data_IF_059601866053
#
_entry.id   IF_059601866053
#
_cell.length_a   1.000
_cell.length_b   1.000
_cell.length_c   1.000
_cell.angle_alpha   90.00
_cell.angle_beta   90.00
_cell.angle_gamma   90.00
#
_symmetry.space_group_name_H-M   'P 1'
#
loop_
_entity.id
_entity.type
_entity.pdbx_description
1 polymer ?
#
# COMPACT_ATOMS: atom_id res chain seq x y z
N UNK A 1 -22.53 -38.57 64.18
CA UNK A 1 -21.80 -37.34 63.39
C UNK A 1 -20.82 -37.80 62.73
N UNK A 2 -20.57 -37.42 61.18
CA UNK A 2 -19.57 -37.80 60.32
C UNK A 2 -19.39 -39.08 59.74
N UNK A 3 -20.58 -39.35 58.81
CA UNK A 3 -20.53 -39.79 57.48
C UNK A 3 -21.55 -39.56 56.18
N UNK A 4 -22.68 -39.19 56.81
CA UNK A 4 -23.51 -38.56 55.25
C UNK A 4 -22.39 -37.25 55.13
N UNK A 5 -21.63 -36.44 55.59
CA UNK A 5 -20.81 -35.14 55.06
C UNK A 5 -19.34 -35.46 53.80
N UNK A 6 -19.09 -36.38 53.92
CA UNK A 6 -18.26 -37.45 53.14
C UNK A 6 -19.01 -37.60 51.85
N UNK A 7 -19.94 -37.95 51.83
CA UNK A 7 -20.28 -38.45 49.85
C UNK A 7 -20.85 -36.78 49.41
N UNK A 8 -21.07 -35.58 50.37
CA UNK A 8 -21.28 -34.58 49.64
C UNK A 8 -20.34 -33.92 48.63
N UNK A 9 -19.16 -34.01 49.66
CA UNK A 9 -17.75 -33.38 49.35
C UNK A 9 -17.36 -33.86 47.85
N UNK A 10 -17.63 -35.51 47.69
CA UNK A 10 -17.12 -36.25 46.46
C UNK A 10 -18.22 -36.21 45.42
N UNK A 11 -18.93 -35.73 45.50
CA UNK A 11 -19.67 -35.44 43.96
C UNK A 11 -19.94 -33.83 43.58
N UNK A 12 -19.55 -32.90 44.24
CA UNK A 12 -19.20 -31.46 44.27
C UNK A 12 -17.69 -31.62 43.47
N UNK A 13 -16.88 -32.36 43.77
CA UNK A 13 -15.37 -32.14 42.49
C UNK A 13 -15.53 -33.44 41.29
N UNK A 14 -16.17 -33.73 41.04
CA UNK A 14 -16.94 -34.74 39.49
C UNK A 14 -17.80 -33.79 38.97
N UNK A 15 -18.41 -32.91 39.17
CA UNK A 15 -18.98 -32.19 38.43
C UNK A 15 -18.52 -30.94 38.04
N UNK A 16 -17.45 -30.26 38.50
CA UNK A 16 -16.73 -29.08 37.95
C UNK A 16 -15.49 -29.72 36.52
N UNK A 17 -15.53 -30.62 35.93
CA UNK A 17 -15.25 -31.24 34.73
C UNK A 17 -15.80 -31.16 33.53
N UNK A 18 -16.61 -30.02 33.40
CA UNK A 18 -17.45 -30.21 31.72
C UNK A 18 -17.38 -28.63 31.96
N UNK A 19 -16.98 -28.12 30.48
CA UNK A 19 -16.66 -27.01 29.85
C UNK A 19 -15.59 -26.14 30.06
N UNK A 20 -14.24 -26.64 30.80
CA UNK A 20 -13.65 -26.05 29.53
C UNK A 20 -13.64 -26.01 27.92
N UNK A 21 -14.67 -25.49 27.45
CA UNK A 21 -14.49 -25.96 26.20
C UNK A 21 -13.38 -24.78 25.51
N UNK A 22 -12.24 -24.45 25.62
CA UNK A 22 -11.65 -23.74 25.04
C UNK A 22 -11.94 -23.35 24.05
N UNK A 23 -12.56 -21.65 23.97
CA UNK A 23 -12.74 -20.96 22.59
C UNK A 23 -11.28 -20.53 22.59
N UNK A 24 -10.56 -21.60 21.79
CA UNK A 24 -9.84 -20.92 21.16
C UNK A 24 -10.33 -19.99 20.16
N UNK A 25 -10.28 -18.80 20.45
CA UNK A 25 -10.58 -17.94 19.98
C UNK A 25 -9.23 -17.70 18.72
N UNK A 26 -10.10 -18.07 17.07
CA UNK A 26 -8.89 -18.12 16.47
C UNK A 26 -8.64 -17.29 16.40
N UNK A 27 -7.13 -16.53 17.15
CA UNK A 27 -6.35 -15.12 17.00
C UNK A 27 -6.54 -14.88 15.38
N UNK A 28 -7.57 -14.04 15.11
CA UNK A 28 -7.40 -13.21 13.54
C UNK A 28 -6.18 -13.00 13.36
N UNK A 29 -5.28 -13.68 12.41
CA UNK A 29 -4.11 -12.51 12.29
C UNK A 29 -4.66 -11.30 11.24
N UNK A 30 -3.61 -10.43 11.87
CA UNK A 30 -3.91 -9.34 11.20
C UNK A 30 -3.29 -9.42 9.84
N UNK A 31 -3.88 -9.41 8.44
CA UNK A 31 -3.77 -9.38 7.26
C UNK A 31 -2.66 -8.19 7.09
N UNK A 32 -2.46 -7.04 7.00
CA UNK A 32 -1.82 -6.12 6.83
C UNK A 32 -1.26 -5.44 8.19
N UNK A 33 0.28 -5.31 8.63
CA UNK A 33 0.48 -5.15 9.81
C UNK A 33 2.09 -4.08 9.42
N UNK A 34 1.97 -2.80 10.04
CA UNK A 34 2.68 -1.76 9.60
C UNK A 34 4.14 -1.97 10.56
N UNK A 35 4.94 -2.13 9.14
CA UNK A 35 6.44 -3.29 9.75
C UNK A 35 7.51 -1.98 9.65
N UNK A 36 7.34 -0.83 10.34
CA UNK A 36 8.17 0.80 9.94
C UNK A 36 8.87 0.96 11.57
N UNK A 37 8.25 0.10 12.75
CA UNK A 37 9.32 0.70 13.89
C UNK A 37 10.55 0.20 13.81
N UNK A 38 11.39 0.15 14.87
CA UNK A 38 12.25 -0.75 15.12
C UNK A 38 13.68 -0.96 14.16
N UNK A 39 13.30 -0.27 13.05
CA UNK A 39 14.83 -0.12 12.27
C UNK A 39 16.17 0.09 12.59
N UNK A 40 17.18 -0.31 12.14
CA UNK A 40 18.19 0.08 12.35
C UNK A 40 18.96 0.49 11.04
N UNK A 41 19.99 1.64 10.75
CA UNK A 41 20.59 2.47 9.77
C UNK A 41 21.78 2.67 9.95
N UNK A 42 22.27 2.58 8.69
CA UNK A 42 24.07 3.45 8.59
C UNK A 42 24.09 4.00 7.46
N UNK A 43 24.31 4.91 7.12
CA UNK A 43 24.54 5.53 5.83
C UNK A 43 26.44 5.38 5.59
N UNK A 44 25.93 4.67 4.75
CA UNK A 44 28.12 4.20 4.12
C UNK A 44 27.27 3.37 3.38
N UNK A 45 27.88 2.70 2.79
CA UNK A 45 28.10 1.55 2.13
C UNK A 45 29.06 -0.04 2.43
N UNK A 46 28.36 -0.46 3.18
CA UNK A 46 28.84 -1.58 4.18
C UNK A 46 28.58 -3.03 3.30
N UNK A 47 29.85 -3.30 2.93
CA UNK A 47 29.52 -4.92 2.12
C UNK A 47 28.92 -6.10 2.72
N UNK A 48 29.07 -6.33 3.89
CA UNK A 48 28.64 -7.56 4.65
C UNK A 48 27.17 -7.68 5.45
N UNK A 49 26.73 -6.06 5.80
CA UNK A 49 25.33 -5.90 5.73
C UNK A 49 23.99 -6.71 5.56
N UNK A 50 24.27 -7.35 4.47
CA UNK A 50 23.51 -8.46 3.95
C UNK A 50 23.42 -9.82 4.54
N UNK A 51 24.39 -9.94 5.24
CA UNK A 51 24.84 -11.44 6.22
C UNK A 51 23.93 -10.97 7.52
N UNK A 52 23.22 -12.73 7.19
CA UNK A 52 22.37 -12.78 8.87
C UNK A 52 23.17 -12.75 10.28
N UNK A 53 24.37 -12.75 10.27
CA UNK A 53 25.11 -12.67 11.49
C UNK A 53 25.91 -11.46 11.58
N UNK A 54 25.85 -10.10 10.48
CA UNK A 54 26.40 -8.76 11.03
C UNK A 54 26.01 -8.62 11.82
N UNK A 55 26.87 -7.68 13.08
CA UNK A 55 26.91 -7.03 13.76
C UNK A 55 26.40 -5.63 13.71
N UNK A 56 25.35 -5.11 14.13
CA UNK A 56 24.56 -3.84 13.68
C UNK A 56 24.39 -3.18 15.10
N UNK A 57 25.05 -3.26 16.14
CA UNK A 57 24.37 -2.90 17.54
C UNK A 57 25.28 -1.41 17.62
N UNK A 58 26.02 -1.03 16.81
CA UNK A 58 26.36 0.77 16.86
C UNK A 58 25.69 1.19 15.48
N UNK A 59 24.60 0.79 15.07
CA UNK A 59 23.72 1.20 13.61
C UNK A 59 22.63 2.61 14.61
N UNK A 60 22.36 3.21 13.99
CA UNK A 60 21.36 4.45 14.68
C UNK A 60 20.23 3.27 14.57
N UNK A 61 19.08 3.68 16.29
CA UNK A 61 17.74 2.87 15.28
C UNK A 61 17.09 3.65 14.80
N UNK A 62 16.07 3.96 14.26
CA UNK A 62 14.68 4.75 13.96
C UNK A 62 13.60 4.02 13.19
N UNK A 63 12.38 4.54 13.42
CA UNK A 63 11.22 4.61 12.88
C UNK A 63 11.13 4.90 11.35
N UNK A 64 10.32 4.20 10.71
CA UNK A 64 10.24 4.97 9.29
C UNK A 64 8.87 4.80 9.00
N UNK A 65 8.35 6.04 7.87
CA UNK A 65 9.25 6.28 6.87
C UNK A 65 10.51 7.22 7.33
N UNK A 66 11.74 7.25 6.65
CA UNK A 66 12.63 7.79 6.64
C UNK A 66 13.51 8.28 5.25
N UNK A 67 13.88 9.68 5.35
CA UNK A 67 14.84 10.35 4.31
C UNK A 67 16.17 10.68 5.12
N UNK A 68 17.27 10.09 4.91
CA UNK A 68 18.22 10.34 5.60
C UNK A 68 19.11 12.28 4.79
N UNK A 69 18.45 12.51 3.82
CA UNK A 69 19.52 13.10 3.57
C UNK A 69 18.85 14.60 3.92
N UNK A 70 17.72 14.86 4.11
CA UNK A 70 17.25 15.85 4.84
C UNK A 70 17.89 16.11 6.50
N UNK A 71 18.17 15.09 6.60
CA UNK A 71 19.13 15.40 8.32
C UNK A 71 20.71 15.84 7.95
N UNK A 72 20.88 15.96 6.65
CA UNK A 72 22.23 16.58 6.16
C UNK A 72 22.73 17.77 6.20
N UNK A 73 23.72 18.49 5.99
CA UNK A 73 23.94 19.76 5.88
C UNK A 73 24.10 20.17 4.72
N UNK A 74 23.47 21.25 4.26
CA UNK A 74 23.30 22.08 2.85
C UNK A 74 25.10 22.09 2.35
N UNK A 75 25.39 22.23 1.59
CA UNK A 75 26.61 22.14 0.61
C UNK A 75 26.78 22.19 -0.67
N UNK A 76 26.84 23.40 -1.12
CA UNK A 76 27.24 23.42 -2.35
C UNK A 76 28.23 22.59 -3.30
N UNK A 77 28.62 21.50 -2.52
CA UNK A 77 29.22 20.28 -3.43
C UNK A 77 28.44 19.39 -2.93
N UNK A 78 27.61 18.77 -2.78
CA UNK A 78 26.92 17.91 -2.24
C UNK A 78 26.24 17.64 -3.72
N UNK A 79 26.41 16.18 -3.98
CA UNK A 79 26.26 15.20 -5.32
C UNK A 79 24.96 15.41 -5.64
N UNK A 80 23.63 15.52 -5.00
CA UNK A 80 22.35 16.05 -5.91
C UNK A 80 21.91 17.99 -6.25
N UNK A 81 23.62 18.49 -6.16
CA UNK A 81 23.68 19.83 -6.72
C UNK A 81 21.82 20.91 -6.41
N UNK A 82 22.18 21.73 -7.50
CA UNK A 82 21.52 22.85 -7.22
C UNK A 82 19.52 22.41 -7.47
N UNK A 83 19.38 20.67 -8.31
CA UNK A 83 18.08 19.77 -8.15
C UNK A 83 17.37 19.34 -7.03
N UNK A 84 18.53 19.08 -6.27
CA UNK A 84 17.97 18.32 -5.04
C UNK A 84 18.22 19.58 -4.15
N UNK A 85 18.60 20.68 -4.29
CA UNK A 85 18.22 21.42 -2.99
C UNK A 85 19.94 21.46 -2.51
N UNK A 86 21.24 20.79 -2.69
CA UNK A 86 22.26 20.67 -2.03
C UNK A 86 22.58 19.93 -1.20
N UNK A 87 21.37 19.15 -0.97
CA UNK A 87 21.29 17.94 0.35
C UNK A 87 22.01 16.79 -0.25
N UNK A 88 22.98 15.96 1.11
CA UNK A 88 23.72 14.94 0.09
C UNK A 88 22.99 13.72 -0.17
N UNK A 89 23.64 12.87 -0.77
CA UNK A 89 23.24 11.36 -1.49
C UNK A 89 23.93 10.01 -0.67
N UNK A 90 24.01 9.23 -1.50
CA UNK A 90 24.93 8.15 -1.42
C UNK A 90 24.35 6.74 -0.81
N UNK A 91 25.00 5.97 -0.68
CA UNK A 91 24.01 4.25 -0.16
C UNK A 91 23.63 4.63 1.36
N UNK A 92 23.10 4.21 1.36
CA UNK A 92 22.69 4.29 2.88
C UNK A 92 22.04 2.49 3.32
N UNK A 93 22.37 2.15 4.28
CA UNK A 93 21.55 0.40 4.91
C UNK A 93 20.50 0.81 5.64
N UNK A 94 19.57 -0.18 5.80
CA UNK A 94 18.45 -0.24 6.91
C UNK A 94 18.69 -1.98 7.16
N UNK A 95 18.34 -2.41 8.28
CA UNK A 95 18.07 -3.34 9.12
C UNK A 95 17.32 -3.51 9.60
N UNK A 96 16.30 -4.94 10.07
CA UNK A 96 15.35 -4.81 10.98
C UNK A 96 15.69 -6.59 11.49
N UNK A 97 15.60 -6.51 12.65
CA UNK A 97 15.73 -8.38 13.45
C UNK A 97 14.18 -8.35 13.53
N UNK A 98 13.75 -9.42 13.52
CA UNK A 98 12.29 -9.99 14.44
C UNK A 98 12.11 -10.99 14.15
N UNK A 99 10.82 -11.97 15.15
CA UNK A 99 10.89 -12.64 15.53
C UNK A 99 9.41 -13.42 14.67
N UNK A 100 9.21 -14.59 13.99
CA UNK A 100 7.87 -14.73 13.54
C UNK A 100 6.80 -15.06 14.72
N UNK A 101 6.10 -15.13 14.63
CA UNK A 101 4.88 -15.39 15.53
C UNK A 101 4.42 -17.03 14.95
N UNK A 102 4.04 -18.02 15.78
CA UNK A 102 4.25 -19.33 15.59
C UNK A 102 2.42 -19.23 14.73
N UNK A 103 1.62 -17.91 14.98
CA UNK A 103 0.11 -17.87 13.88
C UNK A 103 0.76 -17.61 12.66
N UNK A 104 1.80 -17.62 12.16
CA UNK A 104 1.95 -17.29 10.45
C UNK A 104 2.41 -18.44 10.25
N UNK A 105 2.45 -20.07 11.03
CA UNK A 105 2.47 -20.76 10.65
C UNK A 105 1.90 -21.46 9.41
N UNK A 106 2.17 -21.82 7.98
CA UNK A 106 1.18 -22.60 7.05
C UNK A 106 0.44 -21.34 6.52
N UNK A 107 1.00 -19.73 6.77
CA UNK A 107 0.39 -18.83 5.89
C UNK A 107 1.12 -18.32 4.65
N UNK A 108 0.63 -17.14 4.41
CA UNK A 108 1.81 -16.81 3.35
C UNK A 108 2.04 -15.80 3.55
N UNK A 109 3.68 -14.92 3.40
CA UNK A 109 3.98 -13.81 3.92
C UNK A 109 4.89 -13.07 3.29
N UNK A 110 4.53 -11.80 2.94
CA UNK A 110 5.13 -11.08 2.33
C UNK A 110 5.13 -9.83 2.79
N UNK A 111 6.55 -9.32 2.48
CA UNK A 111 6.80 -7.78 2.44
C UNK A 111 6.66 -6.83 1.11
N UNK A 112 6.07 -6.01 1.73
CA UNK A 112 5.25 -4.99 0.55
C UNK A 112 6.16 -3.06 1.62
N UNK A 113 7.27 -2.42 0.18
CA UNK A 113 7.45 -1.28 0.49
C UNK A 113 6.84 -0.15 -0.35
N UNK A 114 6.13 0.38 -0.06
CA UNK A 114 5.22 1.79 -0.72
C UNK A 114 6.15 2.97 -1.69
N UNK A 115 7.11 2.57 -1.31
CA UNK A 115 8.81 3.31 -1.88
C UNK A 115 9.90 3.76 -1.23
N UNK A 116 10.52 3.38 -1.84
CA UNK A 116 12.21 3.38 -1.38
C UNK A 116 12.84 4.03 -2.70
N UNK A 117 13.70 5.36 -2.20
CA UNK A 117 14.40 6.54 -3.28
C UNK A 117 15.90 6.04 -3.07
N UNK A 118 16.53 5.24 -4.12
CA UNK A 118 16.28 4.38 -4.77
C UNK A 118 17.36 3.52 -5.38
N UNK A 119 17.71 2.66 -6.50
CA UNK A 119 17.93 1.34 -6.71
C UNK A 119 18.39 0.39 -5.13
N UNK A 120 17.06 0.13 -4.44
CA UNK A 120 17.00 -0.64 -3.32
C UNK A 120 17.12 -1.78 -3.97
N UNK A 121 17.87 -2.22 -2.55
CA UNK A 121 17.48 -4.27 -3.06
C UNK A 121 17.73 -4.52 -1.40
N UNK A 122 16.67 -5.61 -1.67
CA UNK A 122 15.90 -6.23 -0.36
C UNK A 122 16.80 -7.29 -0.53
N UNK A 123 17.40 -8.03 0.94
CA UNK A 123 17.49 -9.29 1.62
C UNK A 123 16.33 -9.91 2.69
N UNK A 124 16.58 -11.01 2.81
CA UNK A 124 15.87 -11.54 3.90
C UNK A 124 16.90 -12.66 4.21
N UNK A 125 17.33 -12.87 5.65
CA UNK A 125 18.31 -14.14 5.85
C UNK A 125 19.53 -13.99 5.47
N UNK A 126 20.37 -13.20 4.80
CA UNK A 126 21.31 -13.62 4.15
C UNK A 126 21.29 -13.46 2.54
N UNK A 127 19.88 -13.95 2.20
CA UNK A 127 19.49 -13.89 0.73
C UNK A 127 18.98 -12.38 0.08
N UNK A 128 19.78 -12.49 -1.51
CA UNK A 128 18.86 -11.03 -2.47
C UNK A 128 17.48 -11.80 -2.68
N UNK A 129 16.50 -10.97 -2.55
CA UNK A 129 15.16 -10.90 -3.42
C UNK A 129 15.23 -10.41 -4.55
N UNK A 130 16.13 -9.82 -4.92
CA UNK A 130 16.11 -8.62 -6.22
C UNK A 130 16.16 -7.38 -5.52
N UNK A 131 16.51 -6.36 -6.97
CA UNK A 131 16.47 -5.05 -7.24
C UNK A 131 15.45 -4.45 -7.80
N UNK A 132 15.46 -3.04 -6.85
CA UNK A 132 13.83 -2.40 -7.69
C UNK A 132 14.43 -0.82 -7.92
N UNK A 133 14.42 -0.26 -9.12
CA UNK A 133 15.41 0.65 -9.58
C UNK A 133 14.77 2.14 -9.03
N UNK A 134 13.09 2.14 -9.71
CA UNK A 134 12.24 2.85 -9.50
C UNK A 134 12.45 3.36 -8.11
N UNK A 135 12.23 5.04 -7.76
CA UNK A 135 12.16 5.16 -6.55
C UNK A 135 10.73 5.21 -6.12
N UNK A 136 9.89 5.58 -6.85
CA UNK A 136 8.39 5.95 -6.79
C UNK A 136 7.74 5.15 -6.72
N UNK A 137 7.65 3.47 -7.10
CA UNK A 137 7.04 2.98 -7.53
C UNK A 137 6.28 1.30 -6.17
N UNK A 138 5.70 1.08 -5.67
CA UNK A 138 5.82 0.13 -4.48
C UNK A 138 5.87 -1.00 -5.40
N UNK A 139 6.37 -2.17 -4.69
CA UNK A 139 6.89 -3.29 -4.67
C UNK A 139 6.55 -4.18 -3.86
N UNK A 140 6.90 -5.35 -3.77
CA UNK A 140 6.53 -6.34 -2.66
C UNK A 140 7.38 -8.17 -3.02
N UNK A 141 7.68 -8.81 -1.84
CA UNK A 141 8.65 -9.56 -2.06
C UNK A 141 7.91 -10.59 -0.98
N UNK A 142 7.49 -12.31 -1.64
CA UNK A 142 7.42 -13.65 -0.84
C UNK A 142 8.41 -13.71 -0.40
N UNK A 143 8.04 -13.61 0.99
CA UNK A 143 9.30 -14.16 2.38
C UNK A 143 8.80 -15.88 3.01
N UNK A 144 7.46 -16.20 2.22
CA UNK A 144 6.82 -17.33 3.02
C UNK A 144 7.93 -18.84 3.14
N UNK A 145 9.06 -18.67 2.18
CA UNK A 145 9.92 -20.31 2.19
C UNK A 145 10.88 -19.83 2.72
N UNK A 146 11.47 -18.59 3.37
CA UNK A 146 12.41 -17.90 3.36
C UNK A 146 12.60 -18.16 5.10
N UNK A 147 11.48 -17.59 5.69
CA UNK A 147 11.15 -17.74 7.23
C UNK A 147 11.70 -18.49 7.73
N UNK A 148 12.30 -18.26 9.49
CA UNK A 148 13.06 -19.26 9.65
C UNK A 148 11.97 -19.15 11.34
N UNK A 149 11.18 -20.03 11.44
CA UNK A 149 10.31 -20.34 13.21
C UNK A 149 11.01 -20.34 14.25
N UNK A 150 12.53 -20.79 14.17
CA UNK A 150 13.14 -21.06 15.36
C UNK A 150 13.78 -19.67 15.93
N UNK A 151 14.49 -19.09 15.03
CA UNK A 151 15.22 -17.76 15.58
C UNK A 151 14.62 -16.83 14.78
N UNK A 152 15.44 -15.91 14.91
CA UNK A 152 15.06 -14.59 14.30
C UNK A 152 15.22 -14.33 12.90
N UNK A 153 14.75 -13.62 12.33
CA UNK A 153 14.94 -13.12 11.31
C UNK A 153 15.35 -11.90 10.83
N UNK A 154 16.14 -11.65 9.52
CA UNK A 154 16.85 -10.34 9.09
C UNK A 154 16.22 -9.67 8.45
N UNK A 155 15.58 -9.07 7.99
CA UNK A 155 15.67 -8.10 6.39
C UNK A 155 16.82 -6.69 6.85
N UNK A 156 17.16 -6.47 5.27
CA UNK A 156 18.28 -5.74 5.02
C UNK A 156 18.02 -5.30 4.07
N UNK A 157 18.35 -3.73 3.82
CA UNK A 157 17.84 -2.56 2.94
C UNK A 157 18.96 -1.77 2.65
N UNK A 158 19.56 -2.27 1.22
CA UNK A 158 21.00 -1.22 0.63
C UNK A 158 19.86 -0.65 -0.32
N UNK A 159 19.90 1.34 -0.19
CA UNK A 159 19.18 1.57 -0.69
C UNK A 159 20.60 2.80 -1.70
N UNK A 160 20.76 2.82 -2.54
CA UNK A 160 21.64 3.35 -3.41
C UNK A 160 21.22 4.66 -4.21
N UNK A 161 21.61 5.72 -3.67
CA UNK A 161 20.95 6.80 -4.22
C UNK A 161 22.76 7.84 -4.83
N UNK A 162 23.68 7.12 -5.17
CA UNK A 162 25.01 7.83 -5.29
C UNK A 162 25.20 8.39 -6.53
N UNK A 163 24.75 7.99 -7.55
CA UNK A 163 24.84 8.43 -8.82
C UNK A 163 23.49 9.26 -9.22
N UNK A 164 24.31 10.21 -8.99
CA UNK A 164 23.56 12.23 -9.16
C UNK A 164 24.16 12.69 -10.46
N UNK A 165 23.34 13.59 -11.11
CA UNK A 165 22.27 14.16 -10.95
C UNK A 165 20.74 13.09 -11.57
N UNK A 166 19.79 12.37 -10.58
CA UNK A 166 18.67 11.16 -11.28
C UNK A 166 17.34 12.40 -11.20
N UNK A 167 17.25 13.14 -10.25
CA UNK A 167 16.23 14.00 -10.50
C UNK A 167 16.55 15.10 -10.73
N UNK A 168 15.17 15.94 -11.03
CA UNK A 168 15.21 17.31 -11.70
C UNK A 168 14.57 18.13 -9.98
N UNK A 169 14.47 17.54 -8.95
CA UNK A 169 14.06 18.05 -8.09
C UNK A 169 14.70 17.33 -6.90
N UNK A 170 14.32 17.61 -5.51
CA UNK A 170 14.89 16.87 -4.41
C UNK A 170 14.40 15.73 -4.47
N UNK A 171 14.45 14.69 -4.35
CA UNK A 171 13.94 13.35 -3.99
C UNK A 171 13.79 12.81 -2.63
N UNK A 172 15.14 12.95 -1.88
CA UNK A 172 15.12 12.53 -0.91
C UNK A 172 16.06 11.11 -0.70
N UNK A 173 16.26 10.75 0.48
CA UNK A 173 16.84 9.43 0.22
C UNK A 173 16.36 8.35 1.06
N UNK A 174 16.04 6.93 0.87
CA UNK A 174 15.79 5.79 1.81
C UNK A 174 14.26 5.49 1.67
N UNK A 175 13.55 4.78 2.67
CA UNK A 175 12.71 3.90 2.64
C UNK A 175 11.58 4.89 3.20
N UNK A 176 11.25 5.98 2.06
CA UNK A 176 11.17 7.03 2.62
C UNK A 176 8.63 7.21 2.58
N UNK A 177 8.53 6.04 2.40
CA UNK A 177 7.25 5.52 2.47
C UNK A 177 6.95 3.66 3.52
N UNK A 178 5.69 3.94 3.76
CA UNK A 178 5.62 2.59 4.60
C UNK A 178 5.88 1.40 4.26
N UNK A 179 6.07 0.60 5.41
CA UNK A 179 6.64 -0.81 5.05
C UNK A 179 5.65 -1.72 5.67
N UNK A 180 5.16 -2.85 5.24
CA UNK A 180 4.12 -3.75 5.28
C UNK A 180 4.21 -4.92 5.34
N UNK A 181 4.54 -5.64 6.17
CA UNK A 181 4.25 -7.28 6.41
C UNK A 181 2.69 -7.63 6.11
N UNK A 182 2.47 -8.53 4.78
CA UNK A 182 0.83 -8.83 4.21
C UNK A 182 1.49 -10.75 4.76
N UNK A 183 0.15 -11.07 5.54
CA UNK A 183 0.20 -12.22 5.74
C UNK A 183 -1.34 -12.52 5.40
N UNK A 184 -1.28 -13.34 4.87
CA UNK A 184 -2.47 -14.62 4.20
C UNK A 184 -3.09 -15.81 4.27
N UNK A 185 -3.66 -16.80 4.13
CA UNK A 185 -3.76 -18.08 4.06
C UNK A 185 -3.59 -18.08 2.36
N UNK A 186 -3.97 -20.04 1.93
CA UNK A 186 -3.02 -20.14 0.78
C UNK A 186 -4.06 -19.38 -0.29
N UNK A 187 -5.51 -19.56 0.21
CA UNK A 187 -6.57 -19.27 -0.16
C UNK A 187 -7.20 -17.32 -0.09
N UNK A 188 -6.37 -16.48 -1.11
CA UNK A 188 -6.41 -15.04 -0.54
C UNK A 188 -7.10 -14.55 -1.97
N UNK A 189 -7.15 -12.88 -1.64
CA UNK A 189 -7.27 -12.04 -2.45
C UNK A 189 -5.70 -11.62 -2.29
N UNK A 190 -4.88 -11.89 -3.37
CA UNK A 190 -3.41 -10.64 -3.41
C UNK A 190 -3.35 -9.23 -3.26
N UNK A 191 -2.49 -8.65 -3.10
CA UNK A 191 -2.42 -7.43 -2.91
C UNK A 191 -2.89 -6.62 -4.13
N UNK A 192 -3.12 -5.52 -3.78
CA UNK A 192 -4.31 -4.88 -5.03
C UNK A 192 -5.39 -5.68 -5.69
N UNK A 193 -5.75 -6.52 -5.36
CA UNK A 193 -6.57 -7.87 -6.47
C UNK A 193 -8.13 -7.24 -6.25
N UNK A 194 -8.54 -6.14 -5.52
CA UNK A 194 -9.51 -5.72 -5.53
C UNK A 194 -9.85 -4.40 -6.87
N UNK A 195 -10.83 -4.52 -7.52
CA UNK A 195 -10.61 -3.09 -8.53
C UNK A 195 -12.81 -3.29 -8.12
N UNK A 196 -12.89 -1.72 -8.17
CA UNK A 196 -14.14 -1.04 -7.51
C UNK A 196 -13.94 -0.31 -9.01
N UNK A 197 -15.96 -0.48 -9.87
CA UNK A 197 -15.69 0.76 -10.81
C UNK A 197 -17.35 1.22 -10.19
N UNK A 198 -17.96 2.11 -10.89
CA UNK A 198 -19.10 2.72 -10.66
C UNK A 198 -19.59 2.84 -12.38
N UNK A 199 -20.18 1.97 -12.81
CA UNK A 199 -20.53 2.42 -14.56
C UNK A 199 -21.85 2.83 -14.88
N UNK A 200 -22.75 2.33 -13.46
CA UNK A 200 -23.97 3.83 -13.71
C UNK A 200 -24.13 4.35 -12.48
N UNK A 201 -24.28 5.43 -12.54
CA UNK A 201 -24.25 6.60 -11.64
C UNK A 201 -25.42 7.58 -11.59
N UNK A 202 -26.41 7.29 -10.69
CA UNK A 202 -27.73 8.72 -10.89
C UNK A 202 -27.79 8.75 -9.43
N UNK A 203 -28.57 10.10 -8.67
CA UNK A 203 -28.85 10.71 -7.68
C UNK A 203 -29.90 9.45 -6.56
N UNK A 204 -30.64 8.71 -7.41
CA UNK A 204 -31.71 7.54 -6.92
C UNK A 204 -31.03 6.70 -6.87
N UNK A 205 -30.25 5.85 -7.56
CA UNK A 205 -29.57 4.28 -7.67
C UNK A 205 -27.89 4.76 -8.30
N UNK A 206 -27.18 3.56 -7.64
CA UNK A 206 -25.56 3.64 -8.24
C UNK A 206 -25.25 2.01 -8.82
N UNK A 207 -24.73 1.72 -10.02
CA UNK A 207 -24.27 0.34 -10.08
C UNK A 207 -22.47 0.22 -8.97
N UNK A 208 -22.02 -0.72 -8.33
CA UNK A 208 -21.24 -0.85 -8.19
C UNK A 208 -20.40 -2.00 -9.02
N UNK A 209 -19.47 -2.01 -9.52
CA UNK A 209 -18.72 -3.10 -9.85
C UNK A 209 -17.75 -3.72 -9.33
N UNK A 210 -17.62 -4.89 -8.89
CA UNK A 210 -16.47 -5.15 -7.39
C UNK A 210 -15.75 -6.48 -8.66
N UNK A 211 -14.65 -6.56 -8.92
CA UNK A 211 -14.09 -7.31 -9.76
C UNK A 211 -12.99 -7.73 -8.51
N UNK A 212 -12.85 -9.17 -7.88
CA UNK A 212 -12.05 -9.70 -7.44
C UNK A 212 -11.10 -10.79 -7.84
N UNK A 213 -9.97 -10.68 -7.70
CA UNK A 213 -8.79 -11.46 -7.95
C UNK A 213 -8.49 -12.68 -7.13
N UNK A 214 -9.06 -14.05 -6.52
CA UNK A 214 -8.84 -15.08 -5.87
C UNK A 214 -7.71 -16.02 -6.12
N UNK A 215 -6.63 -15.87 -5.58
CA UNK A 215 -5.68 -17.23 -5.20
C UNK A 215 -5.96 -18.43 -5.02
N UNK A 216 -5.39 -19.25 -5.60
CA UNK A 216 -5.36 -20.64 -4.70
C UNK A 216 -4.34 -21.09 -4.82
N UNK A 217 -3.45 -20.91 -3.59
CA UNK A 217 -1.88 -21.94 -3.50
C UNK A 217 -1.77 -22.98 -3.25
N UNK A 218 -2.91 -23.82 -2.79
CA UNK A 218 -2.96 -25.25 -2.35
C UNK A 218 -2.93 -26.14 -4.07
N UNK A 219 -2.45 -27.38 -3.19
CA UNK A 219 -2.57 -28.44 -4.56
C UNK A 219 -4.14 -29.34 -5.14
N UNK A 220 -4.59 -28.22 -4.36
CA UNK A 220 -6.30 -28.88 -4.78
C UNK A 220 -7.34 -27.92 -4.89
N UNK A 221 -8.24 -28.47 -5.33
CA UNK A 221 -9.45 -27.35 -6.09
C UNK A 221 -10.00 -26.93 -4.73
N UNK A 222 -10.47 -25.68 -4.41
CA UNK A 222 -10.97 -25.28 -3.53
C UNK A 222 -12.50 -24.56 -4.06
N UNK A 223 -13.14 -25.24 -3.08
CA UNK A 223 -14.66 -24.43 -3.26
C UNK A 223 -15.01 -23.23 -2.12
N UNK A 224 -15.02 -22.35 -2.26
CA UNK A 224 -15.66 -21.43 -1.77
C UNK A 224 -16.29 -20.35 -1.75
N UNK A 225 -16.43 -19.24 -1.15
CA UNK A 225 -17.28 -18.26 -1.32
C UNK A 225 -16.76 -16.90 -1.26
N UNK A 226 -16.83 -16.42 -2.21
CA UNK A 226 -16.59 -14.36 -2.34
C UNK A 226 -17.63 -13.92 -1.74
N UNK A 227 -17.38 -13.32 -0.91
CA UNK A 227 -18.92 -12.33 0.04
C UNK A 227 -18.11 -11.07 -0.18
N UNK A 228 -19.02 -10.07 -0.78
CA UNK A 228 -18.84 -8.45 -0.70
C UNK A 228 -19.87 -7.80 0.04
N UNK A 229 -19.50 -6.69 0.69
CA UNK A 229 -20.13 -5.90 1.69
C UNK A 229 -19.84 -4.76 1.44
N UNK A 230 -20.75 -3.53 0.89
CA UNK A 230 -20.77 -2.26 0.72
C UNK A 230 -21.02 -1.31 2.12
N UNK A 231 -20.76 -0.80 2.82
CA UNK A 231 -20.94 0.18 3.93
C UNK A 231 -20.55 2.12 3.26
N UNK A 232 -21.27 2.35 3.74
CA UNK A 232 -21.08 4.33 3.31
C UNK A 232 -20.89 4.85 4.84
N UNK A 233 -20.82 6.39 4.81
CA UNK A 233 -20.75 6.69 6.08
C UNK A 233 -21.81 6.17 7.32
N UNK A 234 -20.97 6.55 8.48
CA UNK A 234 -21.76 6.63 9.44
C UNK A 234 -21.63 4.28 9.49
N UNK A 235 -20.99 3.50 8.60
CA UNK A 235 -20.82 2.06 8.83
C UNK A 235 -22.08 2.05 8.14
N UNK A 236 -23.02 2.44 7.90
CA UNK A 236 -24.43 2.03 7.05
C UNK A 236 -24.38 1.01 5.92
N UNK A 237 -25.00 -0.01 6.20
CA UNK A 237 -24.98 -0.89 5.24
C UNK A 237 -25.55 -0.48 3.81
N UNK A 238 -24.81 -0.62 2.74
CA UNK A 238 -25.44 0.03 1.37
C UNK A 238 -25.55 -0.72 0.65
N UNK A 239 -25.16 -2.07 0.84
CA UNK A 239 -25.30 -3.75 -0.46
C UNK A 239 -24.31 -4.50 -0.03
N UNK A 240 -24.96 -5.77 -0.41
CA UNK A 240 -23.89 -7.14 -0.38
C UNK A 240 -24.45 -7.80 -0.99
N UNK A 241 -23.07 -8.94 -1.28
CA UNK A 241 -23.82 -9.88 -2.51
C UNK A 241 -22.83 -10.96 -1.94
N UNK A 242 -22.84 -12.41 -2.09
CA UNK A 242 -21.81 -13.51 -2.19
C UNK A 242 -22.30 -14.09 -3.85
N UNK A 243 -20.85 -14.89 -4.50
CA UNK A 243 -20.74 -15.95 -4.93
C UNK A 243 -20.06 -16.81 -4.56
N UNK A 244 -20.54 -18.28 -5.37
CA UNK A 244 -19.97 -19.55 -5.12
C UNK A 244 -19.14 -19.79 -6.25
N UNK A 245 -17.41 -20.10 -5.64
CA UNK A 245 -16.54 -20.12 -6.57
C UNK A 245 -15.61 -21.75 -6.15
N UNK A 246 -15.53 -22.20 -7.33
CA UNK A 246 -14.83 -23.13 -7.76
C UNK A 246 -13.23 -22.76 -7.90
N UNK A 247 -12.67 -22.90 -7.60
CA UNK A 247 -11.07 -22.19 -7.83
C UNK A 247 -10.22 -23.73 -8.16
N UNK A 248 -9.54 -23.23 -8.97
CA UNK A 248 -8.10 -24.82 -9.42
C UNK A 248 -7.15 -24.87 -8.73
N UNK A 249 -7.22 -25.58 -8.30
CA UNK A 249 -5.55 -25.69 -7.38
C UNK A 249 -4.52 -24.76 -8.29
N UNK A 250 -3.46 -24.32 -7.60
CA UNK A 250 -2.50 -23.52 -8.10
C UNK A 250 -3.06 -22.69 -8.98
N UNK A 251 -3.88 -21.62 -8.79
CA UNK A 251 -4.56 -20.99 -9.94
C UNK A 251 -5.09 -19.97 -9.44
N UNK A 252 -5.91 -18.74 -10.32
CA UNK A 252 -6.22 -17.66 -9.77
C UNK A 252 -7.55 -17.95 -10.52
N UNK A 253 -8.44 -16.25 -10.47
CA UNK A 253 -9.97 -16.48 -10.87
C UNK A 253 -10.57 -15.17 -10.32
N UNK A 254 -10.53 -14.10 -11.50
CA UNK A 254 -11.20 -13.16 -11.14
C UNK A 254 -13.00 -13.04 -10.96
N UNK A 255 -13.22 -12.77 -10.15
CA UNK A 255 -14.72 -12.58 -9.64
C UNK A 255 -15.21 -11.72 -9.86
N UNK A 256 -16.31 -11.62 -10.63
CA UNK A 256 -17.10 -10.08 -10.70
C UNK A 256 -18.04 -10.23 -10.35
N UNK A 257 -18.16 -9.26 -9.40
CA UNK A 257 -19.66 -9.04 -8.61
C UNK A 257 -20.36 -7.80 -8.45
N UNK A 258 -21.73 -7.44 -8.76
CA UNK A 258 -22.25 -6.34 -9.14
C UNK A 258 -23.64 -5.82 -7.70
N UNK A 259 -23.24 -4.37 -7.19
CA UNK A 259 -23.95 -4.33 -6.36
C UNK A 259 -24.95 -3.00 -6.01
N UNK A 260 -25.77 -2.93 -6.11
CA UNK A 260 -27.03 -1.62 -6.43
C UNK A 260 -26.90 -0.98 -5.26
N UNK A 261 -26.79 0.23 -5.09
CA UNK A 261 -26.82 1.33 -4.19
C UNK A 261 -27.88 2.26 -4.30
N UNK A 262 -29.06 1.87 -3.44
CA UNK A 262 -29.83 3.25 -3.78
C UNK A 262 -29.72 4.36 -3.04
N UNK A 263 -30.06 5.22 -3.48
CA UNK A 263 -29.88 6.81 -2.91
C UNK A 263 -28.08 6.86 -2.42
N UNK A 264 -27.61 7.01 -3.49
CA UNK A 264 -26.34 6.68 -3.07
C UNK A 264 -25.52 8.17 -2.91
N UNK A 265 -24.70 8.11 -1.97
CA UNK A 265 -23.93 9.72 -1.24
C UNK A 265 -23.28 9.78 -2.49
N UNK A 266 -22.88 11.14 -3.54
CA UNK A 266 -22.24 10.75 -4.46
C UNK A 266 -20.51 11.54 -3.63
N UNK A 267 -19.49 11.31 -4.21
CA UNK A 267 -18.06 12.09 -3.87
C UNK A 267 -18.24 13.24 -4.92
N UNK A 268 -17.77 13.97 -3.91
CA UNK A 268 -17.28 15.75 -4.90
C UNK A 268 -16.28 16.27 -4.00
N UNK A 269 -15.24 17.09 -4.85
CA UNK A 269 -14.26 18.21 -3.76
C UNK A 269 -14.96 18.55 -2.17
N UNK A 270 -17.02 18.52 -2.46
CA UNK A 270 -17.21 20.16 -1.87
C UNK A 270 -17.97 18.66 -0.41
N UNK A 271 -18.40 17.53 -1.18
CA UNK A 271 -18.82 16.34 -0.06
C UNK A 271 -18.16 14.90 -0.47
N UNK A 272 -17.46 14.78 -0.18
CA UNK A 272 -16.17 13.98 -0.44
C UNK A 272 -16.45 12.29 0.18
N UNK A 273 -17.81 12.08 0.25
CA UNK A 273 -18.36 11.12 0.79
C UNK A 273 -17.70 9.27 -0.46
N UNK A 274 -17.50 8.81 0.67
CA UNK A 274 -16.67 7.27 1.01
C UNK A 274 -17.00 5.94 1.63
N UNK A 275 -16.87 5.23 0.57
CA UNK A 275 -17.65 3.73 1.09
C UNK A 275 -16.39 2.81 1.49
N UNK A 276 -16.49 1.55 1.68
CA UNK A 276 -16.08 0.95 2.17
C UNK A 276 -16.45 -0.48 1.05
N UNK A 277 -15.58 -1.23 0.92
CA UNK A 277 -15.76 -2.47 0.44
C UNK A 277 -15.20 -3.55 1.24
N UNK A 278 -15.82 -4.64 1.60
CA UNK A 278 -15.23 -5.51 2.86
C UNK A 278 -15.29 -6.90 2.04
N UNK A 279 -14.62 -7.51 1.47
CA UNK A 279 -14.34 -8.70 0.58
C UNK A 279 -14.10 -9.94 1.54
N UNK A 280 -14.47 -10.68 1.90
CA UNK A 280 -14.24 -11.63 2.69
C UNK A 280 -14.31 -13.34 1.29
N UNK A 281 -13.06 -14.23 2.09
CA UNK A 281 -13.26 -14.72 1.85
C UNK A 281 -13.85 -16.04 2.37
N UNK A 282 -14.91 -16.90 2.26
CA UNK A 282 -15.36 -17.87 3.50
C UNK A 282 -15.32 -19.65 2.65
N UNK A 283 -14.89 -20.77 3.29
CA UNK A 283 -14.52 -21.84 3.18
C UNK A 283 -15.09 -22.46 4.20
N UNK A 284 -16.32 -23.04 4.46
CA UNK A 284 -16.64 -24.29 5.28
C UNK A 284 -17.15 -23.40 6.41
N UNK A 285 -17.92 -21.97 5.93
CA UNK A 285 -18.26 -21.75 7.21
C UNK A 285 -17.38 -20.16 7.90
N UNK A 286 -15.47 -20.49 7.47
CA UNK A 286 -15.55 -19.83 8.24
C UNK A 286 -14.49 -18.45 7.34
N UNK A 287 -14.51 -17.29 7.55
CA UNK A 287 -13.42 -16.50 7.45
C UNK A 287 -12.33 -16.88 6.53
N UNK A 288 -12.03 -16.94 5.87
CA UNK A 288 -9.60 -17.35 5.65
C UNK A 288 -9.27 -16.44 5.22
N UNK A 289 -10.22 -14.92 4.65
CA UNK A 289 -9.31 -13.78 4.04
C UNK A 289 -10.24 -12.54 3.73
N UNK A 290 -10.02 -11.47 4.79
CA UNK A 290 -10.91 -10.41 5.15
C UNK A 290 -10.19 -9.39 4.54
N UNK A 291 -10.03 -8.55 3.28
CA UNK A 291 -9.53 -6.92 2.80
C UNK A 291 -10.98 -6.01 2.35
N UNK A 292 -10.21 -5.07 2.52
CA UNK A 292 -11.21 -3.56 3.10
C UNK A 292 -10.04 -2.49 1.80
N UNK A 293 -11.39 -2.74 1.33
CA UNK A 293 -10.89 -0.89 0.05
C UNK A 293 -12.18 -0.30 -0.21
N UNK A 294 -11.52 1.38 0.37
CA UNK A 294 -12.12 2.24 -0.15
C UNK A 294 -12.05 2.54 -1.28
N UNK A 295 -13.69 3.51 -1.57
CA UNK A 295 -13.83 3.75 -2.58
C UNK A 295 -14.80 4.99 -2.32
N UNK A 296 -15.32 5.96 -3.49
CA UNK A 296 -16.17 6.90 -3.36
C UNK A 296 -17.36 6.33 -4.95
N UNK A 297 -18.30 7.10 -5.17
CA UNK A 297 -19.19 6.97 -6.04
C UNK A 297 -19.13 8.24 -6.74
N UNK A 298 -18.91 8.21 -8.07
CA UNK A 298 -19.18 9.13 -8.70
C UNK A 298 -18.97 8.88 -10.46
N UNK A 299 -19.69 9.78 -11.20
CA UNK A 299 -19.08 9.90 -12.83
C UNK A 299 -18.30 10.80 -13.13
N UNK A 300 -17.41 10.33 -14.03
CA UNK A 300 -16.31 11.45 -14.83
C UNK A 300 -16.67 11.70 -16.61
N UNK A 301 -16.49 12.28 -17.19
CA UNK A 301 -16.70 12.52 -18.56
C UNK A 301 -15.76 14.01 -18.64
N UNK A 302 -15.18 13.60 -20.02
CA UNK A 302 -14.43 14.76 -20.99
C UNK A 302 -15.21 14.53 -22.08
N UNK A 303 -15.29 16.21 -22.39
CA UNK A 303 -16.02 16.01 -24.23
C UNK A 303 -15.31 17.46 -24.67
N UNK A 304 -14.91 17.92 -25.60
CA UNK A 304 -14.53 18.83 -26.42
C UNK A 304 -15.60 20.22 -26.22
N UNK A 305 -17.16 19.75 -25.65
CA UNK A 305 -17.72 20.71 -25.84
C UNK A 305 -18.43 21.80 -24.18
N UNK A 306 -17.76 20.57 -23.35
CA UNK A 306 -18.21 21.01 -21.70
C UNK A 306 -17.10 20.71 -21.14
N UNK A 307 -15.96 20.06 -21.74
CA UNK A 307 -14.89 19.55 -20.92
C UNK A 307 -14.79 18.71 -19.56
N UNK A 308 -14.38 18.86 -18.80
CA UNK A 308 -14.48 18.34 -17.67
C UNK A 308 -16.21 18.18 -17.15
N UNK A 309 -16.50 17.04 -16.66
CA UNK A 309 -17.80 16.90 -15.89
C UNK A 309 -17.80 15.71 -15.00
N UNK A 310 -18.03 15.95 -13.63
CA UNK A 310 -18.38 14.98 -12.58
C UNK A 310 -19.68 15.00 -12.28
N UNK A 311 -20.53 13.91 -12.00
CA UNK A 311 -21.41 13.76 -11.56
C UNK A 311 -22.25 14.43 -12.38
N UNK A 312 -22.53 14.74 -13.74
CA UNK A 312 -23.35 15.27 -14.49
C UNK A 312 -22.54 16.90 -14.91
N UNK A 313 -22.10 17.29 -14.14
CA UNK A 313 -21.80 19.03 -13.86
C UNK A 313 -20.19 19.50 -14.01
N UNK A 314 -20.28 20.41 -15.15
CA UNK A 314 -19.28 20.93 -15.58
C UNK A 314 -18.57 21.33 -14.30
N UNK A 315 -17.45 20.80 -14.34
CA UNK A 315 -16.27 21.56 -13.39
C UNK A 315 -14.84 22.10 -13.92
N UNK A 316 -14.68 23.15 -13.27
CA UNK A 316 -13.30 24.27 -13.62
C UNK A 316 -12.26 23.38 -12.80
N UNK A 317 -11.15 22.64 -13.34
CA UNK A 317 -9.60 22.48 -12.49
C UNK A 317 -8.93 23.61 -12.05
N UNK A 318 -9.54 24.09 -11.15
CA UNK A 318 -8.65 24.89 -10.07
C UNK A 318 -7.58 23.83 -9.30
N UNK A 319 -6.48 24.07 -10.32
CA UNK A 319 -5.75 23.07 -10.33
C UNK A 319 -3.93 23.63 -9.61
N UNK A 320 -3.02 22.83 -8.51
CA UNK A 320 -1.93 22.90 -9.32
C UNK A 320 -0.74 22.20 -8.91
N UNK A 321 0.43 21.66 -8.90
CA UNK A 321 1.22 20.93 -9.00
C UNK A 321 1.83 20.98 -7.70
N UNK A 322 2.29 19.44 -7.22
CA UNK A 322 3.05 19.33 -6.13
C UNK A 322 4.17 18.43 -6.66
N UNK A 323 5.33 18.49 -5.86
CA UNK A 323 6.47 17.77 -5.00
C UNK A 323 6.12 16.83 -4.30
N UNK A 324 6.44 16.00 -4.07
CA UNK A 324 6.61 15.13 -2.68
C UNK A 324 6.94 15.14 -1.32
N UNK A 325 7.97 16.49 -1.23
CA UNK A 325 8.49 16.83 -0.34
C UNK A 325 7.72 17.46 0.72
N UNK A 326 7.83 17.33 2.25
CA UNK A 326 7.14 18.12 3.13
C UNK A 326 8.29 19.68 3.74
N UNK A 327 9.09 19.88 2.71
CA UNK A 327 9.94 21.35 3.10
C UNK A 327 10.42 20.36 4.15
N UNK A 328 10.59 20.68 5.53
CA UNK A 328 12.11 20.67 6.32
C UNK A 328 11.72 19.18 6.87
N UNK A 329 10.16 18.32 6.66
CA UNK A 329 10.15 17.15 6.73
C UNK A 329 10.52 15.95 5.85
N UNK A 330 11.61 16.73 4.43
CA UNK A 330 12.10 16.00 3.36
C UNK A 330 10.92 15.37 2.56
N UNK A 331 11.23 14.10 2.02
CA UNK A 331 10.65 13.27 1.44
C UNK A 331 9.82 12.00 1.93
N UNK A 332 10.04 12.32 3.35
CA UNK A 332 9.40 10.83 4.63
C UNK A 332 8.18 11.58 4.41
N UNK A 333 6.60 10.27 4.04
CA UNK A 333 5.61 10.42 3.64
C UNK A 333 4.68 10.05 4.67
N UNK A 334 5.35 10.87 6.13
CA UNK A 334 4.02 11.04 7.48
C UNK A 334 2.78 11.33 6.77
N UNK A 335 1.87 10.94 7.29
CA UNK A 335 0.37 10.53 7.02
C UNK A 335 -0.49 12.12 7.32
N UNK A 336 -0.09 12.28 8.95
CA UNK A 336 -0.27 13.82 8.97
C UNK A 336 -0.03 14.98 7.77
N UNK A 337 1.32 14.70 7.63
CA UNK A 337 2.21 15.93 6.90
C UNK A 337 1.59 15.85 5.83
N UNK A 338 1.27 15.05 4.98
CA UNK A 338 0.35 14.51 3.93
C UNK A 338 -1.48 15.10 3.91
N UNK A 339 -1.41 14.75 4.82
CA UNK A 339 -3.18 15.19 5.00
C UNK A 339 -3.37 16.59 5.11
N UNK A 340 -2.75 17.33 6.08
CA UNK A 340 -2.02 18.78 6.14
C UNK A 340 -2.45 19.76 4.78
N UNK A 341 -1.02 19.07 4.15
CA UNK A 341 -0.86 19.34 2.62
C UNK A 341 -2.22 19.48 2.07
N UNK A 342 -3.04 18.49 2.09
CA UNK A 342 -4.24 18.57 1.25
C UNK A 342 -5.23 19.27 2.13
N UNK A 343 -5.16 19.73 2.89
CA UNK A 343 -5.91 20.92 3.66
C UNK A 343 -5.65 22.04 3.44
N UNK A 344 -4.29 22.72 3.79
CA UNK A 344 -3.73 23.57 2.94
C UNK A 344 -4.49 24.28 1.90
N UNK A 345 -3.95 22.85 0.44
CA UNK A 345 -4.13 23.26 -0.91
C UNK A 345 -5.71 24.19 -1.15
N UNK A 346 -6.66 22.87 -0.22
CA UNK A 346 -7.92 22.97 -0.43
C UNK A 346 -7.94 24.42 0.39
N UNK A 347 -7.66 24.42 0.97
CA UNK A 347 -8.29 25.91 2.12
C UNK A 347 -7.96 27.36 0.83
N UNK A 348 -6.85 26.90 0.09
CA UNK A 348 -6.20 27.78 -0.48
C UNK A 348 -6.76 27.92 -1.95
N UNK A 349 -8.36 27.18 -2.40
CA UNK A 349 -8.94 27.17 -3.35
C UNK A 349 -8.90 26.04 -4.27
N UNK A 350 -7.80 25.59 -3.83
CA UNK A 350 -7.76 24.12 -5.10
C UNK A 350 -8.42 23.09 -5.02
N UNK A 351 -8.75 22.76 -6.19
CA UNK A 351 -9.88 21.56 -6.07
C UNK A 351 -9.34 20.68 -6.92
N UNK A 352 -8.40 20.35 -7.34
CA UNK A 352 -7.18 19.45 -8.28
C UNK A 352 -5.70 19.67 -8.24
N UNK A 353 -5.33 18.47 -7.84
CA UNK A 353 -3.72 18.38 -7.96
C UNK A 353 -3.12 17.73 -9.06
N UNK A 354 -2.16 17.89 -9.66
CA UNK A 354 -0.82 16.89 -10.33
C UNK A 354 -0.08 16.50 -9.65
N UNK A 355 0.36 15.47 -9.43
CA UNK A 355 1.16 14.69 -8.82
C UNK A 355 2.87 14.86 -9.54
N UNK A 356 2.88 16.06 -9.75
CA UNK A 356 4.62 16.18 -11.09
C UNK A 356 6.00 15.91 -10.12
N UNK A 357 6.15 14.58 -10.44
CA UNK A 357 6.02 13.86 -11.78
C UNK A 357 6.10 12.22 -12.05
N UNK A 358 5.58 11.80 -10.45
CA UNK A 358 5.50 10.79 -10.05
C UNK A 358 4.70 10.20 -9.42
N UNK A 359 4.83 8.97 -9.44
CA UNK A 359 3.59 8.23 -8.46
C UNK A 359 3.73 9.13 -7.26
N UNK A 360 2.43 9.28 -5.97
CA UNK A 360 2.44 10.09 -4.79
C UNK A 360 2.49 8.75 -3.80
N UNK A 361 2.34 9.04 -2.41
CA UNK A 361 2.59 8.24 -1.41
C UNK A 361 1.03 7.97 -1.39
N UNK A 362 0.30 6.78 -0.89
CA UNK A 362 -0.93 5.82 -0.31
C UNK A 362 -1.32 6.99 0.72
N UNK A 363 -0.59 7.63 1.58
CA UNK A 363 -1.36 8.68 2.25
C UNK A 363 -1.95 9.58 1.97
N UNK A 364 -0.52 10.74 0.54
CA UNK A 364 -1.63 11.29 -0.01
C UNK A 364 -2.83 11.25 -0.75
N UNK A 365 -3.00 10.24 -1.46
CA UNK A 365 -3.90 9.98 -2.32
C UNK A 365 -5.40 9.44 -1.35
N UNK A 366 -4.81 8.62 -0.07
CA UNK A 366 -6.15 8.66 1.12
C UNK A 366 -6.39 10.06 1.46
N UNK A 367 -5.62 10.61 1.73
CA UNK A 367 -6.05 12.46 2.25
C UNK A 367 -6.81 12.85 1.08
N UNK A 368 -6.47 12.63 -0.41
CA UNK A 368 -7.00 13.53 -1.53
C UNK A 368 -8.90 12.86 -1.50
N UNK A 369 -8.87 11.76 -1.13
CA UNK A 369 -9.85 11.09 -1.22
C UNK A 369 -10.79 11.55 0.10
N UNK A 370 -10.29 11.89 1.22
CA UNK A 370 -11.12 11.84 2.44
C UNK A 370 -11.66 13.49 2.18
N UNK A 371 -10.47 14.43 1.61
CA UNK A 371 -11.16 16.01 1.95
C UNK A 371 -11.38 16.47 0.81
N UNK A 372 -11.60 15.58 -0.57
CA UNK A 372 -12.15 15.98 -1.83
C UNK A 372 -11.12 16.86 -2.81
N UNK A 373 -9.82 15.87 -2.89
CA UNK A 373 -9.31 16.56 -4.01
C UNK A 373 -9.16 16.06 -5.22
N UNK A 374 -9.34 16.51 -6.07
CA UNK A 374 -8.96 15.48 -7.12
C UNK A 374 -7.53 15.43 -7.90
N UNK A 375 -6.90 14.37 -8.10
CA UNK A 375 -6.37 14.12 -8.62
C UNK A 375 -5.63 13.93 -10.00
N UNK A 376 -4.31 14.32 -10.82
CA UNK A 376 -4.26 13.97 -12.52
C UNK A 376 -2.65 13.06 -11.61
N UNK A 377 -2.75 12.10 -11.61
CA UNK A 377 -1.57 11.05 -10.96
C UNK A 377 -0.67 10.67 -12.23
N UNK A 378 0.46 11.48 -11.99
CA UNK A 378 1.59 10.99 -13.24
C UNK A 378 3.07 9.57 -12.89
N UNK A 379 3.25 9.40 -14.09
CA UNK A 379 3.81 8.29 -14.21
C UNK A 379 5.40 8.55 -13.91
N UNK A 380 5.65 9.05 -14.93
CA UNK A 380 6.90 9.41 -15.43
C UNK A 380 7.53 11.02 -15.39
N UNK A 381 9.01 11.71 -15.45
CA UNK A 381 9.25 13.02 -16.15
C UNK A 381 9.80 12.89 -17.28
N UNK A 382 10.14 11.30 -17.70
CA UNK A 382 10.95 11.05 -18.80
C UNK A 382 10.89 9.93 -19.16
N UNK A 383 11.28 9.55 -20.70
CA UNK A 383 10.85 8.39 -21.25
C UNK A 383 12.45 7.44 -21.35
N UNK A 384 12.62 7.60 -22.65
CA UNK A 384 13.70 7.47 -23.24
C UNK A 384 15.21 7.79 -23.24
N UNK A 385 14.89 9.17 -23.67
CA UNK A 385 15.76 10.74 -24.15
C UNK A 385 16.15 11.16 -22.21
N UNK A 386 17.24 11.27 -21.81
CA UNK A 386 17.23 11.74 -20.46
C UNK A 386 17.41 12.96 -20.46
N UNK A 387 16.81 13.34 -19.23
CA UNK A 387 16.41 15.24 -18.48
C UNK A 387 17.40 15.32 -17.66
N UNK A 388 18.15 14.49 -17.02
CA UNK A 388 19.55 14.55 -16.09
C UNK A 388 20.51 13.09 -16.43
N UNK A 389 21.52 13.37 -15.93
CA UNK A 389 22.33 12.21 -16.41
C UNK A 389 22.23 11.00 -16.14
N UNK A 390 21.56 10.55 -14.63
CA UNK A 390 20.88 9.05 -14.15
C UNK A 390 19.78 9.26 -14.09
N UNK A 391 18.91 9.73 -14.66
CA UNK A 391 17.62 9.74 -14.43
C UNK A 391 17.04 8.26 -15.03
N UNK A 392 15.40 8.31 -15.12
CA UNK A 392 14.40 6.64 -15.39
C UNK A 392 14.86 6.53 -16.95
N UNK A 393 15.47 7.31 -17.73
CA UNK A 393 15.80 6.98 -19.01
C UNK A 393 16.71 5.64 -18.98
N UNK A 394 17.98 5.89 -18.15
CA UNK A 394 18.58 4.46 -18.12
C UNK A 394 18.11 3.02 -17.79
N UNK A 395 17.08 2.96 -17.28
CA UNK A 395 16.31 2.00 -16.42
C UNK A 395 14.48 1.60 -17.60
N UNK A 396 14.22 2.69 -18.46
CA UNK A 396 13.13 2.68 -19.09
C UNK A 396 12.80 1.52 -19.88
N UNK A 397 13.67 1.32 -20.79
CA UNK A 397 13.20 -0.45 -21.73
C UNK A 397 12.91 -1.09 -20.84
N UNK A 398 13.41 -1.54 -19.65
CA UNK A 398 13.32 -2.61 -18.67
C UNK A 398 11.87 -2.69 -17.88
N UNK A 399 11.96 -1.33 -17.37
CA UNK A 399 11.03 -1.00 -16.23
C UNK A 399 9.69 -0.23 -16.64
N UNK A 400 9.13 0.52 -17.44
CA UNK A 400 8.35 1.54 -17.59
C UNK A 400 6.93 0.79 -17.73
N UNK A 401 6.87 -0.74 -17.77
CA UNK A 401 5.62 -1.41 -18.41
C UNK A 401 5.18 -1.64 -16.54
N UNK A 402 5.90 -2.22 -15.98
CA UNK A 402 6.20 -2.87 -14.24
C UNK A 402 5.70 -1.88 -13.68
N UNK A 403 6.64 -0.60 -13.74
CA UNK A 403 6.07 0.79 -12.89
C UNK A 403 5.01 1.24 -12.92
N UNK A 404 4.33 1.65 -14.81
CA UNK A 404 3.19 2.09 -14.76
C UNK A 404 2.15 1.30 -14.35
N UNK A 405 2.25 -0.04 -14.47
CA UNK A 405 0.98 -0.99 -14.14
C UNK A 405 1.08 -0.95 -12.88
N UNK A 406 2.15 -0.78 -11.92
CA UNK A 406 2.02 -0.87 -10.44
C UNK A 406 1.85 0.26 -9.97
N UNK A 407 1.66 1.76 -10.62
CA UNK A 407 0.95 2.80 -10.56
C UNK A 407 -1.00 2.52 -10.76
N UNK A 408 -1.22 1.96 -11.57
CA UNK A 408 -2.63 2.01 -11.99
C UNK A 408 -2.81 0.58 -11.28
N UNK A 409 -2.62 -0.27 -10.53
CA UNK A 409 -3.22 -0.94 -10.04
C UNK A 409 -3.44 -0.98 -8.30
N UNK A 410 -2.30 -0.15 -8.10
CA UNK A 410 -2.38 0.40 -6.42
C UNK A 410 -3.63 1.63 -6.51
N UNK A 411 -3.25 2.26 -7.14
CA UNK A 411 -4.42 3.52 -7.38
C UNK A 411 -5.82 3.73 -7.78
N UNK A 412 -5.99 2.68 -8.76
CA UNK A 412 -7.13 2.34 -9.46
C UNK A 412 -8.61 2.83 -8.62
N UNK A 413 -8.35 2.32 -7.27
CA UNK A 413 -10.11 2.35 -6.07
C UNK A 413 -10.34 3.97 -5.79
N UNK A 414 -9.19 4.55 -5.99
CA UNK A 414 -8.94 6.08 -5.57
C UNK A 414 -10.29 7.03 -5.97
N UNK A 415 -11.18 7.55 -5.66
CA UNK A 415 -12.40 8.30 -6.33
C UNK A 415 -11.36 9.72 -6.74
N UNK A 416 -10.44 10.43 -5.76
CA UNK A 416 -9.44 11.84 -6.38
C UNK A 416 -9.46 11.59 -7.57
N UNK A 417 -8.72 10.28 -8.29
CA UNK A 417 -7.95 9.89 -9.22
C UNK A 417 -8.82 10.24 -10.65
N UNK A 418 -8.74 11.09 -11.69
CA UNK A 418 -9.59 11.81 -12.90
C UNK A 418 -8.67 11.63 -13.95
N UNK A 419 -7.72 11.40 -13.83
CA UNK A 419 -6.80 11.24 -14.84
C UNK A 419 -5.22 10.43 -14.37
N UNK A 420 -4.66 9.54 -15.43
CA UNK A 420 -3.78 9.48 -15.38
C UNK A 420 -2.37 9.78 -16.89
N UNK A 421 -1.83 10.60 -15.89
CA UNK A 421 -0.67 11.46 -16.92
C UNK A 421 0.08 10.09 -16.82
N UNK A 422 0.83 9.92 -18.42
CA UNK A 422 1.83 8.99 -19.16
C UNK A 422 3.12 9.71 -18.45
N UNK A 423 3.48 11.35 -18.50
CA UNK A 423 4.22 11.62 -18.93
C UNK A 423 4.63 13.06 -18.76
N UNK A 424 5.88 13.72 -18.43
CA UNK A 424 5.83 15.19 -18.34
C UNK A 424 6.39 15.98 -19.50
N UNK A 425 6.28 16.57 -20.42
CA UNK A 425 7.50 17.56 -21.29
C UNK A 425 8.46 16.43 -21.47
N UNK A 426 8.00 15.52 -22.67
CA UNK A 426 8.40 14.41 -23.24
C UNK A 426 8.73 15.04 -24.05
N UNK A 427 10.52 14.16 -24.59
CA UNK A 427 11.34 15.11 -25.14
C UNK A 427 10.97 14.55 -27.06
N UNK A 428 10.94 13.21 -26.77
CA UNK A 428 10.70 12.48 -27.89
C UNK A 428 9.10 12.77 -28.96
N UNK A 429 8.38 13.67 -28.60
CA UNK A 429 7.13 13.84 -28.92
C UNK A 429 7.01 14.44 -30.00
#
# INVERSE_FOLDING_TARGET
MNRQLRLMALLVILLSNSFVKSIIAQTIVQRNQLFDYDWKFNLGDEPKANANDFDDKNWRNLDLPHDWSIEGKLNPQNPMGNDGGYFPAGIGWYRKTFTVPATWKDKRVSIYFEGVYMNSEVFINGKSLGVYPYGYSSFQYDLTSLLDFTKENVISVRVDNSQQKNCRWYSGSGIYRHVWMIVTNDVHVPNWGVTITTPQVASTKASVKIKTLVKNETSTVQNIIVKTQLTGTNSKLAGNTQTKVELPANREKEVSQTISVSNPQLWTPETPNLYQAQVQIVKDKNVIDDTKTTFGIRSIKFTPENGFQLNGKTIKLNGGCVHHDNGCLGAAAFDRAEERRVEILKAAGFNAIRTSHNPPSKAFLDACDRLGMMVIDEAFDGWKESKTKFDYASIFNAWWQRDLEEMVIRDRNHPSIIMWSIGNEIIER
#
